data_IF_612929489620
#
_entry.id   IF_612929489620
#
_cell.length_a   1.000
_cell.length_b   1.000
_cell.length_c   1.000
_cell.angle_alpha   90.00
_cell.angle_beta   90.00
_cell.angle_gamma   90.00
#
_symmetry.space_group_name_H-M   'P 1'
#
loop_
_entity.id
_entity.type
_entity.pdbx_description
1 polymer ?
#
# COMPACT_ATOMS: atom_id res chain seq x y z
N UNK A 1 -1.82 -5.89 4.15
CA UNK A 1 -3.48 -4.84 4.34
C UNK A 1 -4.28 -5.02 5.47
N UNK A 2 -4.07 -3.63 5.89
CA UNK A 2 -5.11 -3.95 7.06
C UNK A 2 -6.68 -3.66 7.30
N UNK A 3 -7.73 -3.28 7.23
CA UNK A 3 -8.55 -3.70 7.27
C UNK A 3 -9.25 -2.07 6.83
N UNK A 4 -8.31 -1.46 7.11
CA UNK A 4 -8.60 -0.07 7.12
C UNK A 4 -8.34 0.09 5.48
N UNK A 5 -7.23 0.45 4.91
CA UNK A 5 -6.75 0.17 3.59
C UNK A 5 -7.74 -0.97 2.97
N UNK A 6 -8.01 -2.12 3.47
CA UNK A 6 -9.30 -2.71 2.75
C UNK A 6 -10.73 -1.84 2.06
N UNK A 7 -11.18 -1.44 3.60
CA UNK A 7 -12.20 -0.50 3.19
C UNK A 7 -12.42 0.33 2.74
N UNK A 8 -10.84 1.18 2.48
CA UNK A 8 -10.73 2.68 1.43
C UNK A 8 -10.57 2.08 -0.12
N UNK A 9 -10.35 0.41 -0.20
CA UNK A 9 -10.06 0.15 -1.78
C UNK A 9 -11.41 -0.49 -2.09
N UNK A 10 -11.78 -1.19 -1.16
CA UNK A 10 -12.97 -2.12 -1.48
C UNK A 10 -14.13 -2.69 -1.43
N UNK A 11 -14.64 -1.98 -0.28
CA UNK A 11 -15.50 -2.06 0.82
C UNK A 11 -16.06 -0.89 1.09
N UNK A 12 -17.50 -0.83 0.95
CA UNK A 12 -18.24 0.48 1.54
C UNK A 12 -18.22 0.75 2.46
N UNK A 13 -17.89 -0.03 3.85
CA UNK A 13 -17.69 0.18 5.51
C UNK A 13 -16.47 -0.50 5.80
N UNK A 14 -16.24 -0.19 7.01
CA UNK A 14 -14.79 -0.89 7.59
C UNK A 14 -15.54 -2.41 8.08
N UNK A 15 -16.91 -2.15 8.93
CA UNK A 15 -17.26 -3.72 9.59
C UNK A 15 -17.95 -4.62 8.25
N UNK A 16 -18.15 -4.03 6.76
CA UNK A 16 -17.97 -4.91 5.81
C UNK A 16 -16.38 -5.55 5.47
N UNK A 17 -15.48 -4.46 5.27
CA UNK A 17 -14.26 -4.68 4.83
C UNK A 17 -13.66 -6.18 6.32
N UNK A 18 -13.96 -5.88 7.62
CA UNK A 18 -13.28 -6.47 8.38
C UNK A 18 -14.21 -7.57 8.67
N UNK A 19 -15.19 -8.05 8.33
CA UNK A 19 -16.19 -9.22 8.09
C UNK A 19 -15.93 -10.12 7.11
N UNK A 20 -15.93 -9.51 5.72
CA UNK A 20 -14.73 -10.18 4.92
C UNK A 20 -13.60 -11.03 5.23
N UNK A 21 -12.92 -10.10 5.70
CA UNK A 21 -11.48 -10.55 5.70
C UNK A 21 -11.37 -11.54 6.95
N UNK A 22 -12.51 -11.46 8.08
CA UNK A 22 -12.64 -12.38 9.31
C UNK A 22 -12.92 -13.61 8.51
N UNK A 23 -13.82 -13.90 7.22
CA UNK A 23 -14.04 -15.07 6.82
C UNK A 23 -13.19 -15.63 6.17
N UNK A 24 -12.49 -15.17 4.91
CA UNK A 24 -10.84 -15.10 4.79
C UNK A 24 -9.42 -15.39 5.69
N UNK A 25 -9.79 -15.43 6.52
CA UNK A 25 -9.10 -15.83 7.97
C UNK A 25 -9.43 -17.24 8.21
N UNK A 26 -10.84 -17.12 8.78
CA UNK A 26 -11.41 -18.15 8.89
C UNK A 26 -11.15 -19.46 8.30
N UNK A 27 -11.24 -19.03 6.74
CA UNK A 27 -11.10 -20.18 5.95
C UNK A 27 -9.75 -20.60 5.28
N UNK A 28 -8.44 -19.88 6.19
CA UNK A 28 -7.09 -20.19 6.49
C UNK A 28 -6.87 -19.61 4.92
N UNK A 29 -7.16 -18.53 4.33
CA UNK A 29 -6.98 -17.72 2.96
C UNK A 29 -5.82 -17.06 2.93
N UNK A 30 -5.73 -16.57 4.41
CA UNK A 30 -5.29 -15.29 4.75
C UNK A 30 -4.69 -15.53 6.49
N UNK A 31 -3.21 -15.13 6.63
CA UNK A 31 -3.53 -15.03 8.15
C UNK A 31 -3.62 -13.26 8.60
N UNK A 32 -3.28 -13.41 9.94
CA UNK A 32 -3.92 -11.91 10.63
C UNK A 32 -2.58 -11.83 11.85
N UNK A 33 -2.11 -10.83 11.91
CA UNK A 33 -1.23 -9.87 12.82
C UNK A 33 -2.13 -9.40 13.60
N UNK A 34 -1.66 -8.78 15.02
CA UNK A 34 -2.28 -7.75 16.52
C UNK A 34 -2.71 -8.66 17.04
N UNK A 35 -2.60 -7.93 18.69
CA UNK A 35 -3.35 -8.14 19.21
C UNK A 35 -4.61 -7.30 19.74
N UNK A 36 -5.02 -5.98 19.70
CA UNK A 36 -5.68 -5.01 19.41
C UNK A 36 -5.90 -4.31 17.76
N UNK A 37 -6.97 -4.06 18.02
CA UNK A 37 -7.66 -3.12 16.70
C UNK A 37 -7.48 -2.58 16.27
N UNK A 38 -6.99 -2.30 14.69
CA UNK A 38 -7.59 -2.61 13.61
C UNK A 38 -6.73 -3.64 13.60
N UNK A 39 -7.49 -5.46 13.05
CA UNK A 39 -6.44 -6.32 12.39
C UNK A 39 -6.06 -5.87 11.45
N UNK A 40 -4.66 -6.57 10.93
CA UNK A 40 -3.48 -6.64 10.03
C UNK A 40 -4.06 -7.80 9.22
N UNK A 41 -3.89 -7.78 7.99
CA UNK A 41 -4.47 -9.19 7.51
C UNK A 41 -3.26 -9.77 6.58
N UNK A 42 -2.59 -10.48 5.85
CA UNK A 42 -1.66 -10.89 4.71
C UNK A 42 -1.57 -12.06 4.52
N UNK A 43 -1.15 -12.84 3.16
CA UNK A 43 -1.07 -14.26 2.71
C UNK A 43 0.10 -14.83 3.53
N UNK A 44 0.12 -15.39 3.77
CA UNK A 44 2.00 -16.46 4.47
C UNK A 44 2.84 -16.41 3.92
N UNK A 45 2.62 -15.77 2.46
CA UNK A 45 4.19 -15.87 1.16
C UNK A 45 5.29 -14.88 2.01
N UNK A 46 4.91 -14.19 2.50
CA UNK A 46 6.06 -12.67 2.80
C UNK A 46 6.84 -13.10 4.02
N UNK A 47 8.17 -12.85 4.28
CA UNK A 47 8.87 -12.48 5.01
C UNK A 47 8.67 -10.89 5.70
N UNK A 48 8.21 -10.21 5.57
CA UNK A 48 8.04 -8.91 6.52
C UNK A 48 6.82 -8.34 5.73
N UNK A 49 5.58 -8.28 6.94
CA UNK A 49 4.20 -7.94 6.22
C UNK A 49 4.14 -6.55 6.61
N UNK A 50 5.34 -5.63 7.31
CA UNK A 50 4.94 -4.41 7.89
C UNK A 50 5.42 -3.47 6.79
N UNK A 51 6.99 -4.14 6.15
CA UNK A 51 7.38 -3.32 5.24
C UNK A 51 6.16 -3.57 3.39
N UNK A 52 5.61 -4.16 3.13
CA UNK A 52 4.27 -4.74 2.85
C UNK A 52 3.28 -3.68 2.42
N UNK A 53 3.27 -3.22 4.07
CA UNK A 53 2.16 -1.82 4.39
C UNK A 53 2.17 -0.39 3.99
N UNK A 54 3.66 -0.83 4.18
CA UNK A 54 4.17 0.67 3.65
C UNK A 54 3.96 0.72 2.24
N UNK A 55 4.42 -0.47 1.28
CA UNK A 55 4.65 -0.55 -0.05
C UNK A 55 3.36 -0.61 -0.73
N UNK A 56 1.88 -0.69 -0.09
CA UNK A 56 0.76 -0.63 -0.12
C UNK A 56 0.10 1.05 -0.36
N UNK A 57 0.66 1.47 0.67
CA UNK A 57 0.18 2.74 1.05
C UNK A 57 0.54 3.73 -0.44
N UNK A 58 1.86 3.89 -0.01
CA UNK A 58 3.02 4.23 -1.42
C UNK A 58 2.33 4.03 -2.69
N UNK A 59 1.58 2.86 -2.79
CA UNK A 59 0.91 2.25 -3.72
C UNK A 59 -0.44 3.18 -4.02
N UNK A 60 -1.27 2.93 -3.07
CA UNK A 60 -2.44 3.80 -3.44
C UNK A 60 -2.30 4.85 -3.79
N UNK A 61 -1.32 5.95 -2.58
CA UNK A 61 -1.09 7.39 -2.67
C UNK A 61 -0.96 7.86 -4.51
N UNK A 62 0.10 7.17 -4.72
CA UNK A 62 0.73 7.13 -6.35
C UNK A 62 -0.75 7.03 -7.37
N UNK A 63 -1.35 5.89 -7.30
CA UNK A 63 -2.67 5.46 -7.65
C UNK A 63 -3.55 6.70 -7.82
N UNK A 64 -3.92 7.34 -6.96
CA UNK A 64 -4.56 8.44 -6.69
C UNK A 64 -4.06 9.84 -7.62
N UNK A 65 -2.54 9.78 -7.12
CA UNK A 65 -1.83 10.88 -7.94
C UNK A 65 -1.66 10.92 -9.35
N UNK A 66 -1.30 9.87 -10.04
CA UNK A 66 -0.95 9.56 -11.17
C UNK A 66 -2.00 10.23 -12.23
N UNK A 67 -1.53 10.17 -13.48
CA UNK A 67 -2.36 11.03 -14.64
C UNK A 67 -3.13 9.89 -15.19
N UNK A 68 -4.03 9.96 -16.12
CA UNK A 68 -4.52 9.19 -16.72
C UNK A 68 -3.67 8.48 -17.84
N UNK A 69 -2.78 9.24 -18.45
CA UNK A 69 -1.78 8.45 -19.27
C UNK A 69 -0.45 7.85 -18.15
N UNK A 70 -0.57 7.25 -17.29
CA UNK A 70 0.16 6.53 -16.36
C UNK A 70 -0.04 5.78 -15.97
N UNK A 71 1.03 4.71 -15.78
CA UNK A 71 0.80 3.51 -15.85
C UNK A 71 1.46 2.89 -14.27
N UNK A 72 1.03 2.34 -13.79
CA UNK A 72 2.01 2.10 -12.36
C UNK A 72 2.24 0.67 -12.12
N UNK A 73 3.47 -0.05 -12.35
CA UNK A 73 4.41 -0.99 -11.32
C UNK A 73 4.75 -1.36 -10.27
N UNK A 74 4.46 -1.95 -9.28
CA UNK A 74 5.11 -1.99 -8.16
C UNK A 74 5.87 -3.67 -7.98
N UNK A 75 6.91 -3.83 -7.66
CA UNK A 75 7.91 -4.79 -7.59
C UNK A 75 7.93 -4.93 -5.79
N UNK A 76 7.10 -5.89 -4.85
CA UNK A 76 7.56 -5.99 -3.25
C UNK A 76 8.31 -6.44 -3.15
N UNK A 77 9.27 -7.11 -3.71
CA UNK A 77 10.94 -8.14 -3.29
C UNK A 77 11.93 -6.75 -3.04
N UNK A 78 12.05 -5.84 -3.66
CA UNK A 78 12.63 -4.59 -4.27
C UNK A 78 11.99 -3.14 -3.66
N UNK A 79 11.01 -3.38 -3.20
CA UNK A 79 10.69 -2.03 -2.58
C UNK A 79 10.25 -0.92 -3.30
N UNK A 80 10.47 -1.29 -4.77
CA UNK A 80 10.34 -0.28 -5.97
C UNK A 80 8.81 -0.13 -6.59
N UNK A 81 8.37 0.88 -7.37
CA UNK A 81 7.11 1.09 -7.27
C UNK A 81 7.65 1.89 -8.37
N UNK A 82 7.32 1.37 -10.20
CA UNK A 82 7.59 2.33 -10.96
C UNK A 82 6.49 3.00 -11.66
N UNK A 83 6.65 4.15 -11.90
CA UNK A 83 5.61 5.23 -12.93
C UNK A 83 5.99 5.10 -14.07
N UNK A 84 5.19 4.33 -15.10
CA UNK A 84 5.46 4.61 -16.64
C UNK A 84 4.85 5.73 -17.03
N UNK A 85 5.15 6.53 -17.97
CA UNK A 85 4.34 7.29 -18.76
C UNK A 85 4.00 6.69 -20.02
N UNK A 86 2.53 6.51 -20.40
CA UNK A 86 2.18 5.52 -21.28
C UNK A 86 2.39 6.12 -22.88
N UNK A 87 2.67 7.45 -23.11
CA UNK A 87 2.80 8.26 -23.82
C UNK A 87 4.00 8.40 -24.47
N UNK A 88 4.84 9.36 -23.58
CA UNK A 88 6.27 9.16 -23.87
C UNK A 88 7.29 8.21 -23.46
N UNK A 89 6.67 7.12 -22.57
CA UNK A 89 7.94 5.83 -22.52
C UNK A 89 8.66 6.36 -21.10
N UNK A 90 8.67 7.36 -20.54
CA UNK A 90 9.18 8.34 -19.90
C UNK A 90 8.68 7.36 -18.10
N UNK A 91 9.93 6.68 -17.35
CA UNK A 91 9.81 6.15 -16.56
C UNK A 91 10.32 6.45 -15.31
N UNK A 92 9.99 6.76 -14.05
CA UNK A 92 10.06 7.33 -12.69
C UNK A 92 10.17 5.82 -11.49
N UNK A 93 11.43 5.68 -10.61
CA UNK A 93 11.17 5.43 -9.39
C UNK A 93 10.98 5.64 -8.35
N UNK A 94 10.21 5.53 -7.40
CA UNK A 94 9.92 5.68 -6.32
C UNK A 94 10.50 4.43 -5.49
N UNK A 95 11.17 4.69 -4.82
CA UNK A 95 12.35 4.10 -3.62
C UNK A 95 11.12 3.80 -2.39
N UNK A 96 10.42 2.48 -2.04
CA UNK A 96 9.74 2.99 -0.54
C UNK A 96 10.35 1.81 0.72
N UNK A 97 10.60 2.73 1.87
CA UNK A 97 11.62 2.70 2.86
C UNK A 97 10.82 3.44 3.94
N UNK A 98 10.76 2.41 5.05
CA UNK A 98 10.62 2.75 6.78
C UNK A 98 12.08 3.80 7.24
N UNK A 99 13.07 3.38 6.34
CA UNK A 99 14.26 4.44 7.15
C UNK A 99 15.16 5.36 6.35
N UNK A 100 15.39 6.87 6.77
CA UNK A 100 16.52 7.58 6.20
C UNK A 100 17.24 7.15 5.40
N UNK A 101 17.50 6.82 4.17
CA UNK A 101 18.17 6.74 3.24
C UNK A 101 18.60 7.71 2.25
N UNK A 102 19.61 8.29 1.88
CA UNK A 102 20.02 8.55 0.83
C UNK A 102 20.54 7.76 -0.72
N UNK A 103 19.07 7.40 -1.15
CA UNK A 103 19.15 6.38 -2.03
C UNK A 103 19.47 7.30 -3.59
N UNK A 104 20.79 7.04 -4.38
CA UNK A 104 21.15 7.84 -5.61
C UNK A 104 19.72 7.47 -6.99
N UNK A 105 19.28 8.63 -7.10
CA UNK A 105 17.86 8.49 -8.50
C UNK A 105 16.85 9.15 -7.46
N UNK A 106 15.76 9.12 -8.26
CA UNK A 106 14.40 9.91 -8.19
C UNK A 106 13.76 9.57 -6.87
N UNK A 107 12.57 10.58 -6.51
CA UNK A 107 11.94 10.48 -5.40
C UNK A 107 11.88 9.42 -4.36
N UNK A 108 12.24 9.23 -2.85
CA UNK A 108 12.55 8.20 -1.68
C UNK A 108 10.76 8.68 -1.30
N UNK A 109 10.29 7.69 -1.28
CA UNK A 109 8.71 8.02 -0.45
C UNK A 109 8.88 7.11 1.03
N UNK A 110 9.16 7.91 2.41
CA UNK A 110 9.89 7.44 3.36
C UNK A 110 7.95 7.06 4.06
N UNK A 111 7.63 5.78 4.36
CA UNK A 111 7.01 5.37 5.30
C UNK A 111 6.68 5.04 6.44
N UNK A 112 6.51 7.15 7.07
CA UNK A 112 6.07 7.25 8.66
C UNK A 112 4.54 7.18 9.27
N UNK A 113 4.23 7.26 10.16
CA UNK A 113 2.89 7.88 10.70
C UNK A 113 2.55 8.80 9.09
N UNK A 114 2.74 10.02 9.70
CA UNK A 114 2.55 10.72 8.79
C UNK A 114 2.32 11.03 7.40
N UNK A 115 2.95 10.27 6.62
CA UNK A 115 2.88 9.61 5.26
C UNK A 115 1.36 8.96 5.34
N UNK A 116 1.53 8.08 6.11
CA UNK A 116 -0.13 7.33 6.15
C UNK A 116 -1.15 7.90 6.69
N UNK A 117 -1.15 9.08 7.21
CA UNK A 117 -2.04 10.44 7.66
C UNK A 117 -2.38 11.06 6.77
N UNK A 118 -1.24 11.58 6.07
CA UNK A 118 -1.41 12.17 4.46
C UNK A 118 -2.25 11.23 3.29
N UNK A 119 -1.23 10.08 2.88
CA UNK A 119 -2.43 9.40 2.33
C UNK A 119 -3.72 9.20 2.64
N UNK A 120 -3.87 8.76 3.59
CA UNK A 120 -5.75 8.65 4.09
C UNK A 120 -6.30 9.71 4.00
N UNK A 121 -5.79 11.25 4.10
CA UNK A 121 -6.72 12.44 3.46
C UNK A 121 -6.47 12.10 2.57
N UNK A 122 -5.98 12.22 1.16
CA UNK A 122 -5.97 12.37 0.13
C UNK A 122 -7.17 10.94 -0.43
N UNK A 123 -6.82 9.67 -0.03
CA UNK A 123 -7.84 8.95 -0.31
C UNK A 123 -9.69 9.13 0.19
N UNK A 124 -9.46 9.84 1.13
CA UNK A 124 -10.86 10.44 1.79
C UNK A 124 -11.20 11.14 0.67
N UNK A 125 -10.73 12.22 0.43
CA UNK A 125 -11.42 13.40 -0.48
C UNK A 125 -11.21 13.72 -2.16
N UNK A 126 -11.04 12.13 -2.90
CA UNK A 126 -10.72 11.72 -3.97
C UNK A 126 -11.72 10.73 -4.62
#
# INVERSE_FOLDING_TARGET
MDAKQIQLLLYPSARVAQRRLSALYQQGKIKRCTQTSPYFYYIDVHKNPLQRIGINWARLWLEKRCKSWERISFNYDTSICTVINTVTGAIREHYITDKVFKLPGDSTIMVNDDFINNAREVLRNA
#
